data_IF_814962121036
#
_entry.id   IF_814962121036
#
_cell.length_a   1.000
_cell.length_b   1.000
_cell.length_c   1.000
_cell.angle_alpha   90.00
_cell.angle_beta   90.00
_cell.angle_gamma   90.00
#
_symmetry.space_group_name_H-M   'P 1'
#
loop_
_entity.id
_entity.type
_entity.pdbx_description
1 polymer ?
#
# COMPACT_ATOMS: atom_id res chain seq x y z
N UNK A 1 57.36 -30.35 18.61
CA UNK A 1 56.77 -29.42 17.77
C UNK A 1 56.23 -28.53 19.32
N UNK A 2 56.65 -27.10 18.94
CA UNK A 2 56.47 -26.22 20.18
C UNK A 2 54.90 -26.03 19.73
N UNK A 3 54.00 -26.00 21.40
CA UNK A 3 52.75 -25.99 20.91
C UNK A 3 52.00 -24.65 20.02
N UNK A 4 51.72 -25.05 19.46
CA UNK A 4 50.87 -24.30 18.49
C UNK A 4 49.98 -23.10 18.89
N UNK A 5 50.79 -21.72 19.70
CA UNK A 5 50.12 -20.73 20.01
C UNK A 5 48.57 -20.71 19.27
N UNK A 6 47.92 -21.20 20.23
CA UNK A 6 46.10 -20.40 19.00
C UNK A 6 46.50 -19.00 19.20
N UNK A 7 46.16 -18.53 17.63
CA UNK A 7 45.76 -17.23 17.50
C UNK A 7 45.06 -16.40 18.33
N UNK A 8 45.70 -14.96 18.68
CA UNK A 8 44.76 -14.25 19.79
C UNK A 8 43.26 -14.27 18.94
N UNK A 9 42.22 -14.29 20.24
CA UNK A 9 40.69 -14.19 19.12
C UNK A 9 40.47 -12.78 19.27
N UNK A 10 41.06 -11.79 19.33
CA UNK A 10 41.27 -10.24 19.13
C UNK A 10 42.10 -10.17 17.54
N UNK A 11 42.74 -10.95 17.10
CA UNK A 11 43.19 -10.30 15.83
C UNK A 11 42.96 -11.42 14.52
N UNK A 12 41.84 -12.44 15.15
CA UNK A 12 41.07 -13.06 13.93
C UNK A 12 39.29 -12.52 13.45
N UNK A 13 39.60 -12.19 12.22
CA UNK A 13 38.12 -11.43 12.31
C UNK A 13 36.82 -12.23 11.80
N UNK A 14 37.63 -13.42 12.18
CA UNK A 14 36.06 -14.15 12.12
C UNK A 14 35.40 -14.62 13.42
N UNK A 15 36.06 -14.15 14.51
CA UNK A 15 35.93 -14.14 16.07
C UNK A 15 34.60 -13.60 16.45
N UNK A 16 34.19 -13.75 17.39
CA UNK A 16 32.96 -13.02 17.75
C UNK A 16 33.01 -11.75 18.30
N UNK A 17 34.58 -11.96 19.58
CA UNK A 17 35.37 -11.11 20.03
C UNK A 17 36.55 -9.65 19.29
N UNK A 18 36.65 -10.17 17.82
CA UNK A 18 37.40 -9.06 17.19
C UNK A 18 36.49 -7.83 17.15
N UNK A 19 36.67 -6.71 17.40
CA UNK A 19 36.15 -5.17 17.39
C UNK A 19 37.01 -4.41 16.34
N UNK A 20 36.36 -4.45 15.21
CA UNK A 20 37.05 -3.28 13.57
C UNK A 20 37.40 -1.60 14.51
N UNK A 21 38.24 -1.46 13.98
CA UNK A 21 39.06 -0.08 14.82
C UNK A 21 37.81 1.09 14.43
N UNK A 22 36.97 0.95 13.74
CA UNK A 22 36.35 2.09 13.40
C UNK A 22 34.95 1.58 14.54
N UNK A 23 34.70 0.95 15.32
CA UNK A 23 33.50 0.30 15.86
C UNK A 23 33.69 0.96 17.07
N UNK A 24 32.99 2.52 17.24
CA UNK A 24 32.99 2.79 18.53
C UNK A 24 31.74 3.33 19.41
N UNK A 25 31.21 3.39 20.01
CA UNK A 25 29.89 3.47 21.08
C UNK A 25 29.09 4.12 20.09
N UNK A 26 29.05 4.99 19.34
CA UNK A 26 28.22 5.44 18.22
C UNK A 26 28.20 4.98 16.65
N UNK A 27 29.00 4.25 16.74
CA UNK A 27 29.29 3.61 15.51
C UNK A 27 27.96 2.28 14.84
N UNK A 28 27.35 2.33 15.32
CA UNK A 28 25.67 1.75 15.36
C UNK A 28 24.43 2.62 15.58
N UNK A 29 23.72 3.20 14.85
CA UNK A 29 22.74 4.09 15.12
C UNK A 29 21.59 3.34 14.20
N UNK A 30 20.61 2.93 15.07
CA UNK A 30 19.49 2.28 15.22
C UNK A 30 18.01 3.17 15.12
N UNK A 31 17.42 3.50 14.39
CA UNK A 31 15.78 4.42 13.90
C UNK A 31 14.98 3.50 13.74
N UNK A 32 13.53 3.51 14.24
CA UNK A 32 13.81 4.76 15.80
C UNK A 32 13.90 4.50 16.65
N UNK A 33 14.17 5.14 17.73
CA UNK A 33 14.32 4.43 18.79
C UNK A 33 13.38 3.61 19.92
N UNK A 34 13.67 3.08 20.29
CA UNK A 34 12.87 1.79 21.59
C UNK A 34 12.12 3.22 22.60
N UNK A 35 10.56 3.48 22.28
CA UNK A 35 9.57 4.33 23.03
C UNK A 35 8.86 3.55 23.96
N UNK A 36 8.66 2.27 23.27
CA UNK A 36 7.49 1.80 23.96
C UNK A 36 6.73 0.34 23.05
N UNK A 37 5.87 1.37 22.22
CA UNK A 37 4.98 0.66 21.37
C UNK A 37 5.49 -0.46 20.41
N UNK A 38 6.60 0.21 19.78
CA UNK A 38 7.64 -0.21 18.61
C UNK A 38 8.64 -1.47 19.23
N UNK A 39 8.79 -1.79 19.98
CA UNK A 39 9.29 -3.16 20.35
C UNK A 39 10.12 -4.19 19.22
N UNK A 40 8.84 -4.43 18.62
CA UNK A 40 9.06 -5.76 17.86
C UNK A 40 9.78 -4.52 16.39
N UNK A 41 9.89 -3.73 15.94
CA UNK A 41 10.42 -3.32 14.86
C UNK A 41 11.68 -2.75 15.21
N UNK A 42 11.83 -1.67 16.44
CA UNK A 42 13.22 -1.94 16.91
C UNK A 42 13.83 -3.09 17.15
N UNK A 43 13.85 -4.13 17.66
CA UNK A 43 14.35 -5.07 18.15
C UNK A 43 14.69 -6.34 16.23
N UNK A 44 14.12 -5.95 15.85
CA UNK A 44 14.20 -6.24 14.46
C UNK A 44 15.42 -5.49 13.60
N UNK A 45 15.58 -4.00 13.67
CA UNK A 45 16.46 -2.98 13.49
C UNK A 45 17.73 -3.24 14.43
N UNK A 46 17.49 -3.62 15.55
CA UNK A 46 18.87 -3.30 16.41
C UNK A 46 19.40 -5.01 16.40
N UNK A 47 18.67 -6.16 16.10
CA UNK A 47 19.54 -7.47 15.84
C UNK A 47 20.52 -7.52 14.03
N UNK A 48 19.80 -6.50 13.13
CA UNK A 48 20.39 -6.46 12.24
C UNK A 48 21.60 -5.58 12.18
N UNK A 49 21.57 -4.26 12.83
CA UNK A 49 23.03 -4.29 13.34
C UNK A 49 24.12 -4.74 13.93
N UNK A 50 23.50 -5.05 15.24
CA UNK A 50 24.46 -6.30 15.76
C UNK A 50 25.31 -7.37 14.76
N UNK A 51 23.91 -8.18 14.03
CA UNK A 51 24.52 -8.80 13.00
C UNK A 51 25.52 -8.40 11.68
N UNK A 52 25.71 -7.33 11.45
CA UNK A 52 26.22 -6.62 10.65
C UNK A 52 27.85 -6.42 11.57
N UNK A 53 27.53 -6.34 12.66
CA UNK A 53 28.97 -5.87 13.61
C UNK A 53 29.48 -7.65 13.89
N UNK A 54 28.69 -8.79 13.30
CA UNK A 54 28.87 -10.15 14.01
C UNK A 54 28.96 -9.79 15.66
N UNK A 55 27.80 -9.71 16.37
CA UNK A 55 27.69 -9.47 17.75
C UNK A 55 26.30 -9.53 18.57
N UNK A 56 25.35 -10.25 17.61
CA UNK A 56 24.13 -10.71 17.62
C UNK A 56 24.34 -11.61 18.79
N UNK A 57 25.32 -12.83 18.94
CA UNK A 57 25.33 -13.68 19.84
C UNK A 57 25.67 -13.14 21.39
N UNK A 58 26.01 -12.05 21.59
CA UNK A 58 25.68 -10.97 22.85
C UNK A 58 24.70 -10.78 23.83
N UNK A 59 23.57 -10.88 22.84
CA UNK A 59 22.47 -10.58 23.17
C UNK A 59 21.29 -11.96 22.94
N UNK A 60 21.63 -12.90 21.83
CA UNK A 60 20.35 -13.93 22.05
C UNK A 60 21.34 -15.07 22.91
N UNK A 61 22.23 -15.51 23.65
CA UNK A 61 22.49 -16.13 24.32
C UNK A 61 23.28 -17.30 23.96
N UNK A 62 23.56 -17.19 22.69
CA UNK A 62 24.80 -17.94 22.09
C UNK A 62 26.32 -18.26 22.49
N UNK A 63 26.68 -16.91 23.09
CA UNK A 63 27.92 -16.84 23.61
C UNK A 63 28.13 -16.54 25.52
N UNK A 64 28.55 -17.67 25.90
CA UNK A 64 28.04 -17.35 27.44
C UNK A 64 29.47 -16.76 27.92
N UNK A 65 29.26 -15.95 29.14
CA UNK A 65 29.79 -15.16 29.75
C UNK A 65 30.78 -16.41 30.11
N UNK A 66 32.21 -15.72 30.20
CA UNK A 66 33.24 -16.77 30.48
C UNK A 66 33.26 -16.57 32.04
N UNK A 67 33.64 -17.84 32.58
CA UNK A 67 33.58 -18.16 33.95
C UNK A 67 34.81 -17.94 35.00
N UNK A 68 35.83 -17.83 34.00
CA UNK A 68 37.61 -17.02 34.74
C UNK A 68 37.75 -15.97 33.69
N UNK A 69 37.80 -14.82 35.07
CA UNK A 69 37.69 -13.95 34.78
C UNK A 69 39.64 -14.06 34.57
N UNK A 70 40.15 -14.46 34.79
CA UNK A 70 41.37 -15.05 34.67
C UNK A 70 41.92 -15.62 33.08
N UNK A 71 40.91 -16.00 32.23
CA UNK A 71 40.89 -16.33 30.89
C UNK A 71 41.41 -14.91 29.79
N UNK A 72 42.13 -14.91 28.90
CA UNK A 72 42.52 -14.03 27.75
C UNK A 72 41.37 -13.55 26.60
N UNK A 73 40.33 -14.35 27.13
CA UNK A 73 39.28 -14.13 26.15
C UNK A 73 38.19 -13.52 27.65
N UNK A 74 38.03 -13.39 28.12
CA UNK A 74 37.23 -12.90 29.29
C UNK A 74 37.52 -11.00 28.93
N UNK A 75 38.63 -10.57 29.04
CA UNK A 75 38.96 -9.53 28.51
C UNK A 75 38.31 -8.99 27.09
N UNK A 76 38.38 -9.70 25.93
CA UNK A 76 37.53 -9.37 24.62
C UNK A 76 36.18 -9.48 24.69
N UNK A 77 35.91 -10.80 25.36
CA UNK A 77 34.32 -10.65 25.88
C UNK A 77 34.24 -9.04 26.46
N UNK A 78 34.69 -8.85 27.40
CA UNK A 78 34.08 -7.83 28.24
C UNK A 78 33.96 -6.49 27.80
N UNK A 79 35.08 -6.47 26.90
CA UNK A 79 34.75 -5.13 25.59
C UNK A 79 33.87 -5.07 24.59
N UNK A 80 33.52 -6.13 24.04
CA UNK A 80 32.64 -6.20 23.15
C UNK A 80 30.99 -6.29 23.72
N UNK A 81 30.78 -7.09 24.90
CA UNK A 81 29.35 -6.66 25.65
C UNK A 81 29.52 -5.19 26.15
N UNK A 82 30.37 -4.11 26.30
CA UNK A 82 30.40 -2.75 26.87
C UNK A 82 29.64 -1.94 25.71
N UNK A 83 30.61 -2.48 24.14
CA UNK A 83 30.50 -1.63 23.72
C UNK A 83 28.92 -2.00 22.73
N UNK A 84 28.13 -3.23 22.78
CA UNK A 84 27.15 -3.70 22.78
C UNK A 84 25.71 -3.08 23.60
N UNK A 85 26.32 -3.16 24.75
CA UNK A 85 25.51 -2.23 25.51
C UNK A 85 25.64 -0.82 25.68
N UNK A 86 26.48 0.34 24.99
CA UNK A 86 25.98 1.29 24.38
C UNK A 86 25.77 1.56 23.47
N UNK A 87 25.87 0.41 22.49
CA UNK A 87 24.84 0.12 21.29
C UNK A 87 23.29 0.31 21.60
N UNK A 88 22.93 -0.07 22.67
CA UNK A 88 21.62 -0.63 22.39
C UNK A 88 21.30 0.57 23.62
N UNK A 89 21.77 1.62 24.50
CA UNK A 89 21.94 2.87 25.45
C UNK A 89 21.54 3.64 24.43
N UNK A 90 22.41 3.56 23.07
CA UNK A 90 22.01 4.57 22.36
C UNK A 90 20.43 4.90 21.27
N UNK A 91 19.96 3.75 21.65
CA UNK A 91 19.04 2.88 20.83
C UNK A 91 17.97 2.33 20.99
N UNK A 92 17.78 3.23 22.51
CA UNK A 92 16.34 3.77 23.43
C UNK A 92 16.22 4.54 23.73
N UNK A 93 15.17 5.65 24.10
CA UNK A 93 14.54 6.49 24.50
C UNK A 93 15.07 6.68 25.98
N UNK A 94 15.88 8.26 25.93
CA UNK A 94 16.38 8.72 27.47
C UNK A 94 16.11 8.03 28.71
N UNK A 95 14.67 7.66 28.87
CA UNK A 95 14.30 7.02 29.83
C UNK A 95 13.64 6.01 30.35
N UNK A 96 13.79 5.37 28.81
CA UNK A 96 14.01 4.09 29.20
C UNK A 96 15.88 3.69 29.09
N UNK A 97 17.23 4.02 28.85
CA UNK A 97 18.13 4.14 28.77
C UNK A 97 18.55 4.20 30.07
N UNK A 98 18.01 5.44 31.05
CA UNK A 98 18.38 5.35 32.20
C UNK A 98 17.47 4.56 33.22
N UNK A 99 16.86 3.62 32.77
CA UNK A 99 16.15 2.81 33.60
C UNK A 99 17.03 1.46 33.83
N UNK A 100 17.82 0.91 32.43
CA UNK A 100 19.06 -0.15 32.13
C UNK A 100 20.45 0.10 32.41
N UNK A 101 20.58 1.14 32.36
CA UNK A 101 22.31 1.93 32.43
C UNK A 101 23.19 1.18 33.47
N UNK A 102 22.71 0.72 34.59
CA UNK A 102 23.32 -0.03 35.78
C UNK A 102 22.99 -2.07 35.48
N UNK A 103 23.01 -2.46 34.24
CA UNK A 103 22.78 -3.56 34.15
C UNK A 103 24.45 -3.95 33.77
N UNK A 104 25.17 -4.48 33.69
CA UNK A 104 26.37 -5.26 33.46
C UNK A 104 26.49 -5.75 32.29
N UNK A 105 25.62 -6.93 31.81
CA UNK A 105 25.56 -6.96 30.69
C UNK A 105 25.01 -6.69 29.24
N UNK A 106 25.01 -6.89 28.23
CA UNK A 106 23.92 -6.88 27.30
C UNK A 106 22.66 -7.65 26.97
N UNK A 107 22.94 -9.20 27.22
CA UNK A 107 22.20 -10.29 27.14
C UNK A 107 20.92 -9.43 28.82
N UNK A 108 21.28 -9.05 29.46
CA UNK A 108 20.18 -8.58 30.56
C UNK A 108 19.46 -7.80 30.03
N UNK A 109 20.34 -6.75 30.07
CA UNK A 109 19.10 -5.31 29.15
C UNK A 109 18.20 -6.15 28.32
N UNK A 110 18.83 -6.81 27.16
CA UNK A 110 18.07 -7.33 25.91
C UNK A 110 17.08 -7.79 26.47
N UNK A 111 17.01 -8.91 27.74
CA UNK A 111 16.03 -9.50 28.08
C UNK A 111 15.25 -8.58 29.10
N UNK A 112 15.14 -7.94 29.37
CA UNK A 112 14.25 -6.84 30.53
C UNK A 112 13.82 -5.82 29.34
N UNK A 113 14.41 -4.99 28.36
CA UNK A 113 13.48 -4.60 27.08
C UNK A 113 12.68 -5.25 26.57
N UNK A 114 12.96 -6.52 26.57
CA UNK A 114 11.89 -7.97 25.61
C UNK A 114 10.90 -8.06 26.51
N UNK A 115 11.05 -8.18 27.98
CA UNK A 115 10.41 -8.73 28.65
C UNK A 115 9.21 -7.64 29.32
N UNK A 116 9.56 -6.36 29.30
CA UNK A 116 8.65 -4.89 29.28
C UNK A 116 7.98 -4.65 28.56
N UNK A 117 8.55 -4.48 27.15
CA UNK A 117 8.15 -3.93 26.13
C UNK A 117 7.72 -5.03 24.64
N UNK A 118 7.69 -6.16 25.16
CA UNK A 118 7.15 -7.48 23.83
C UNK A 118 5.45 -7.64 24.45
N UNK A 119 5.04 -7.15 25.47
CA UNK A 119 3.96 -6.87 25.86
C UNK A 119 2.60 -6.42 24.97
N UNK A 120 1.65 -7.04 24.86
CA UNK A 120 0.35 -6.09 23.96
C UNK A 120 0.09 -6.29 22.54
N UNK A 121 1.00 -7.79 22.62
CA UNK A 121 0.95 -8.08 20.53
C UNK A 121 -0.09 -8.02 20.03
N UNK A 122 -1.46 -8.78 21.02
CA UNK A 122 -3.03 -8.55 20.56
C UNK A 122 -3.44 -7.32 20.28
N UNK A 123 -3.15 -6.52 21.44
CA UNK A 123 -3.98 -4.51 21.53
C UNK A 123 -2.89 -4.61 19.94
N UNK A 124 -1.71 -4.31 19.84
CA UNK A 124 -1.23 -4.02 18.82
C UNK A 124 -1.40 -4.67 17.43
N UNK A 125 -1.68 -5.09 17.84
CA UNK A 125 -2.70 -6.32 16.49
C UNK A 125 -3.63 -5.95 15.75
N UNK A 126 -4.63 -5.66 16.79
CA UNK A 126 -5.44 -4.66 16.76
C UNK A 126 -5.87 -3.63 16.13
N UNK A 127 -4.87 -2.85 17.07
CA UNK A 127 -4.76 -1.51 16.64
C UNK A 127 -4.13 -1.43 14.82
N UNK A 128 -2.93 -2.34 14.68
CA UNK A 128 -2.24 -2.09 12.92
C UNK A 128 -3.77 -2.80 12.25
N UNK A 129 -4.28 -3.36 12.84
CA UNK A 129 -5.72 -3.54 11.56
C UNK A 129 -6.59 -2.22 11.43
N UNK A 130 -7.17 -2.05 12.69
CA UNK A 130 -7.85 -0.35 12.43
C UNK A 130 -7.01 0.23 11.78
N UNK A 131 -5.59 0.36 12.03
CA UNK A 131 -5.37 1.70 11.09
C UNK A 131 -4.92 1.66 9.78
N UNK A 132 -4.70 -0.17 9.23
CA UNK A 132 -4.56 -0.39 8.35
C UNK A 132 -6.21 -0.01 7.14
N UNK A 133 -7.42 -0.19 7.80
CA UNK A 133 -8.23 -0.27 7.76
C UNK A 133 -9.08 0.95 7.74
N UNK A 134 -8.32 2.44 8.42
CA UNK A 134 -8.73 3.36 8.20
C UNK A 134 -7.95 4.32 7.38
N UNK A 135 -6.95 3.78 7.20
CA UNK A 135 -5.83 4.37 5.81
C UNK A 135 -6.64 4.56 4.98
N UNK A 136 -6.47 5.93 4.21
CA UNK A 136 -7.32 6.20 2.88
C UNK A 136 -6.32 6.79 2.14
N UNK A 137 -6.06 6.99 0.42
CA UNK A 137 -5.72 7.37 -0.27
C UNK A 137 -5.62 9.03 0.26
N UNK A 138 -7.01 9.59 -0.01
CA UNK A 138 -7.20 10.89 0.49
C UNK A 138 -6.08 11.78 -0.64
N UNK A 139 -5.42 12.79 0.06
CA UNK A 139 -4.83 13.63 -0.51
C UNK A 139 -3.39 13.17 -1.17
N UNK A 140 -3.20 11.86 -0.79
CA UNK A 140 -1.52 11.26 -0.71
C UNK A 140 -1.62 10.43 -2.46
N UNK A 141 -0.62 10.97 -2.90
CA UNK A 141 -0.11 10.31 -4.18
C UNK A 141 -0.40 8.42 -4.02
N UNK A 142 -0.31 7.85 -4.68
CA UNK A 142 -0.81 6.51 -4.81
C UNK A 142 0.76 5.64 -4.19
N UNK A 143 2.06 6.22 -4.69
CA UNK A 143 2.90 5.70 -3.93
C UNK A 143 2.95 5.95 -2.25
N UNK A 144 2.94 7.32 -2.09
CA UNK A 144 2.65 7.33 -0.23
C UNK A 144 1.59 6.56 0.44
N UNK A 145 0.56 6.47 0.07
CA UNK A 145 -0.36 5.47 0.48
C UNK A 145 -0.37 4.04 -0.17
N UNK A 146 0.26 3.98 -0.40
CA UNK A 146 1.09 2.25 -0.31
C UNK A 146 2.20 1.38 0.18
N UNK A 147 2.86 2.94 0.32
CA UNK A 147 3.66 3.22 1.23
C UNK A 147 3.69 3.08 2.83
N UNK A 148 2.68 3.39 2.83
CA UNK A 148 2.34 3.53 4.77
C UNK A 148 1.43 2.54 4.76
N UNK A 149 0.24 2.36 3.70
CA UNK A 149 -0.07 0.42 4.08
C UNK A 149 1.00 -0.86 4.22
N UNK A 150 1.68 -0.53 3.19
CA UNK A 150 3.05 -1.28 3.51
C UNK A 150 3.52 -1.43 4.44
N UNK A 151 4.34 -0.06 5.20
CA UNK A 151 4.44 -0.64 7.04
C UNK A 151 3.38 -0.96 7.19
N UNK A 152 2.45 -0.69 7.62
CA UNK A 152 1.56 -1.50 8.34
C UNK A 152 1.52 -2.56 8.15
N UNK A 153 1.50 -3.49 6.97
CA UNK A 153 0.88 -4.67 6.78
C UNK A 153 2.70 -5.83 7.38
N UNK A 154 4.03 -5.07 7.11
CA UNK A 154 4.89 -5.28 7.23
C UNK A 154 5.57 -5.70 9.13
N UNK A 155 4.90 -4.71 9.54
CA UNK A 155 4.87 -4.62 10.91
C UNK A 155 4.00 -6.13 11.41
N UNK A 156 2.58 -5.68 10.62
CA UNK A 156 1.33 -6.86 11.50
C UNK A 156 2.09 -8.73 10.99
N UNK A 157 2.96 -8.49 9.75
CA UNK A 157 3.28 -9.51 9.40
C UNK A 157 4.40 -10.45 10.56
N UNK A 158 5.15 -9.06 11.57
CA UNK A 158 6.16 -9.92 12.30
C UNK A 158 5.19 -10.67 13.42
N UNK A 159 4.26 -10.40 13.61
CA UNK A 159 3.02 -10.92 14.52
C UNK A 159 2.00 -12.17 14.39
N UNK A 160 1.68 -12.04 12.90
CA UNK A 160 0.81 -12.84 11.97
C UNK A 160 1.74 -13.85 11.14
N UNK A 161 2.92 -14.19 11.30
CA UNK A 161 3.31 -14.72 9.56
C UNK A 161 2.78 -15.54 9.34
N UNK A 162 2.87 -15.86 8.08
CA UNK A 162 2.60 -17.25 7.24
C UNK A 162 3.23 -18.14 7.71
N UNK A 163 2.14 -19.42 7.84
CA UNK A 163 2.53 -20.76 8.65
C UNK A 163 3.95 -21.37 7.45
N UNK A 164 5.18 -21.78 7.93
CA UNK A 164 6.02 -22.12 7.21
C UNK A 164 5.83 -23.57 7.03
N UNK A 165 5.49 -24.57 6.19
CA UNK A 165 5.78 -26.29 6.48
C UNK A 165 7.22 -26.58 6.69
N UNK A 166 6.69 -27.38 7.61
CA UNK A 166 8.13 -28.07 8.08
C UNK A 166 8.81 -29.42 7.94
N UNK A 167 7.85 -29.54 6.93
CA UNK A 167 8.21 -31.24 6.21
C UNK A 167 9.57 -30.85 5.51
N UNK A 168 10.40 -32.45 5.97
CA UNK A 168 11.42 -32.43 5.21
C UNK A 168 11.77 -32.17 3.73
N UNK A 169 10.42 -32.54 2.84
CA UNK A 169 11.02 -32.50 1.05
C UNK A 169 9.67 -31.05 0.80
N UNK A 170 10.30 -30.28 -0.28
CA UNK A 170 9.22 -29.45 -1.13
C UNK A 170 7.69 -29.82 -0.85
N UNK A 171 6.86 -29.31 0.34
CA UNK A 171 5.59 -29.59 -0.10
C UNK A 171 4.77 -29.05 -0.55
N UNK A 172 3.90 -29.76 -1.69
CA UNK A 172 2.85 -29.12 -2.61
C UNK A 172 1.79 -28.96 -2.20
N UNK A 173 1.35 -28.62 -0.66
CA UNK A 173 0.14 -28.92 -0.31
C UNK A 173 -1.10 -27.74 -0.36
N UNK A 174 -2.11 -27.68 -0.45
CA UNK A 174 -3.23 -26.76 -1.10
C UNK A 174 -3.16 -25.60 -0.10
N UNK A 175 -3.30 -26.39 1.42
CA UNK A 175 -3.27 -25.47 2.16
C UNK A 175 -2.59 -24.42 2.55
N UNK A 176 -1.23 -24.51 2.06
CA UNK A 176 -0.11 -23.34 2.01
C UNK A 176 -0.09 -22.33 1.26
N UNK A 177 -1.14 -23.30 -0.24
CA UNK A 177 -0.69 -22.33 -1.61
C UNK A 177 -2.00 -21.37 -0.97
N UNK A 178 -3.23 -21.85 -0.82
CA UNK A 178 -4.22 -21.25 -0.52
C UNK A 178 -3.82 -20.01 0.32
N UNK A 179 -3.34 -20.29 1.84
CA UNK A 179 -2.57 -19.32 2.48
C UNK A 179 -1.96 -18.41 2.43
N UNK A 180 -1.45 -18.66 1.13
CA UNK A 180 -0.53 -17.56 0.92
C UNK A 180 -1.16 -16.70 -0.96
N UNK A 181 -1.70 -17.17 -1.15
CA UNK A 181 -3.10 -16.55 -1.73
C UNK A 181 -4.32 -15.67 -1.05
N UNK A 182 -4.86 -16.53 -0.15
CA UNK A 182 -5.51 -15.59 0.71
C UNK A 182 -4.73 -14.32 1.33
N UNK A 183 -3.42 -14.12 2.10
CA UNK A 183 -2.94 -12.97 2.38
C UNK A 183 -2.25 -12.39 1.37
N UNK A 184 -2.14 -12.51 0.05
CA UNK A 184 -2.20 -11.84 -0.58
C UNK A 184 -3.01 -11.01 -1.59
N UNK A 185 -4.38 -11.65 -1.24
CA UNK A 185 -5.79 -11.28 -1.52
C UNK A 185 -6.07 -9.88 -0.78
N UNK A 186 -5.96 -10.22 0.83
CA UNK A 186 -6.47 -9.46 1.54
C UNK A 186 -6.05 -8.18 1.42
N UNK A 187 -4.44 -8.11 1.43
CA UNK A 187 -3.72 -7.21 0.72
C UNK A 187 -3.94 -6.11 -0.62
N UNK A 188 -4.51 -6.73 -1.26
CA UNK A 188 -4.62 -6.55 -2.92
C UNK A 188 -6.04 -5.69 -2.52
N UNK A 189 -6.95 -6.62 -1.98
CA UNK A 189 -8.39 -5.59 -1.41
C UNK A 189 -8.72 -4.75 -0.66
N UNK A 190 -7.11 -4.84 0.38
CA UNK A 190 -7.25 -3.61 1.17
C UNK A 190 -7.07 -2.43 0.45
N UNK A 191 -5.46 -2.35 -0.31
CA UNK A 191 -4.72 -1.20 -1.11
C UNK A 191 -6.04 -0.84 -2.09
N UNK A 192 -6.94 -1.42 -3.20
CA UNK A 192 -8.27 -1.13 -3.88
C UNK A 192 -9.25 -0.25 -3.12
N UNK A 193 -9.36 -0.98 -2.13
CA UNK A 193 -10.62 -0.03 -1.42
C UNK A 193 -10.12 1.18 -0.80
N UNK A 194 -8.88 1.38 -0.76
CA UNK A 194 -8.30 2.54 -0.11
C UNK A 194 -8.19 3.31 -0.76
N UNK A 195 -7.72 3.38 -1.80
CA UNK A 195 -7.55 4.04 -3.31
C UNK A 195 -8.82 5.13 -3.29
N UNK A 196 -8.74 6.32 -3.73
CA UNK A 196 -9.90 7.35 -4.14
C UNK A 196 -10.72 6.82 -5.34
N UNK A 197 -12.09 7.50 -5.68
CA UNK A 197 -12.71 6.95 -6.65
C UNK A 197 -12.15 7.16 -7.81
N UNK A 198 -11.74 8.27 -8.30
CA UNK A 198 -11.17 8.53 -9.51
C UNK A 198 -10.51 7.40 -9.56
N UNK A 199 -9.81 6.40 -9.24
CA UNK A 199 -9.43 4.43 -9.63
C UNK A 199 -10.45 3.99 -9.73
N UNK A 200 -12.01 4.33 -10.05
CA UNK A 200 -12.59 3.14 -10.13
C UNK A 200 -12.20 2.12 -11.47
N UNK A 201 -12.20 3.23 -12.30
CA UNK A 201 -11.65 2.54 -13.68
C UNK A 201 -11.02 0.97 -13.55
N UNK A 202 -9.51 1.93 -13.58
CA UNK A 202 -8.84 0.88 -12.89
C UNK A 202 -8.49 -0.62 -11.80
N UNK A 203 -9.26 -0.11 -10.81
CA UNK A 203 -9.84 -1.13 -9.58
C UNK A 203 -10.92 -2.28 -10.39
N UNK A 204 -11.52 -2.13 -11.22
CA UNK A 204 -12.70 -2.26 -11.78
C UNK A 204 -12.05 -3.71 -12.90
N UNK A 205 -11.04 -2.73 -14.06
CA UNK A 205 -10.07 -3.91 -14.33
C UNK A 205 -9.12 -5.19 -14.03
N UNK A 206 -8.88 -4.31 -12.56
CA UNK A 206 -7.90 -5.55 -11.65
C UNK A 206 -8.28 -6.50 -11.47
N UNK A 207 -9.88 -6.02 -10.45
CA UNK A 207 -10.89 -7.03 -10.50
C UNK A 207 -11.61 -8.00 -10.82
N UNK A 208 -11.88 -8.05 -12.34
CA UNK A 208 -11.96 -9.14 -13.31
C UNK A 208 -11.07 -9.72 -13.75
N UNK A 209 -9.83 -10.01 -13.24
CA UNK A 209 -8.56 -10.38 -13.97
C UNK A 209 -8.12 -11.88 -13.19
N UNK A 210 -8.62 -12.77 -13.98
CA UNK A 210 -8.47 -14.05 -13.25
C UNK A 210 -6.80 -15.05 -13.98
N UNK A 211 -6.02 -15.45 -13.38
CA UNK A 211 -5.98 -15.03 -11.61
C UNK A 211 -5.60 -13.98 -11.37
N UNK A 212 -5.91 -13.21 -10.22
CA UNK A 212 -6.05 -11.90 -9.55
C UNK A 212 -4.32 -11.60 -9.29
N UNK A 213 -3.76 -10.58 -9.95
CA UNK A 213 -2.02 -9.98 -9.97
C UNK A 213 -1.60 -10.30 -8.38
N UNK A 214 -0.08 -9.95 -8.02
CA UNK A 214 0.47 -10.20 -7.29
C UNK A 214 0.18 -8.79 -6.60
N UNK A 215 0.15 -7.76 -5.84
CA UNK A 215 0.00 -6.88 -5.12
C UNK A 215 0.98 -5.78 -5.96
N UNK A 216 2.45 -6.19 -6.09
CA UNK A 216 3.66 -5.10 -6.91
C UNK A 216 3.01 -5.02 -8.33
N UNK A 217 2.04 -6.11 -8.58
CA UNK A 217 1.68 -6.12 -10.44
C UNK A 217 0.68 -4.52 -10.56
N UNK A 218 -0.34 -5.35 -9.16
CA UNK A 218 -1.82 -3.98 -8.69
C UNK A 218 -1.03 -2.61 -8.46
N UNK A 219 -0.26 -2.68 -7.76
CA UNK A 219 0.97 -0.78 -7.46
C UNK A 219 1.17 -0.35 -9.05
N UNK A 220 1.80 -1.07 -9.84
CA UNK A 220 2.09 -0.61 -10.84
C UNK A 220 1.07 -0.44 -11.85
N UNK A 221 0.37 -1.20 -11.71
CA UNK A 221 -1.21 -0.89 -12.28
C UNK A 221 -1.47 0.43 -12.07
N UNK A 222 -2.37 0.68 -11.05
CA UNK A 222 -2.64 1.74 -10.20
C UNK A 222 -1.87 2.82 -10.47
N UNK A 223 -0.26 2.90 -10.18
CA UNK A 223 0.54 3.62 -10.51
C UNK A 223 0.93 4.56 -11.80
N UNK A 224 0.64 3.42 -12.66
CA UNK A 224 0.38 3.40 -14.38
C UNK A 224 -0.94 4.63 -14.61
N UNK A 225 -1.98 4.24 -13.93
CA UNK A 225 -2.77 5.21 -14.21
C UNK A 225 -3.21 6.57 -13.49
N UNK A 226 -2.35 6.94 -12.42
CA UNK A 226 -1.96 7.70 -11.64
C UNK A 226 -1.29 8.85 -12.86
N UNK A 227 0.08 8.56 -13.05
CA UNK A 227 1.01 9.02 -14.13
C UNK A 227 -0.14 9.38 -15.92
N UNK A 228 -0.79 8.64 -16.14
CA UNK A 228 -1.47 8.87 -17.10
C UNK A 228 -2.77 9.98 -17.12
N UNK A 229 -3.76 10.21 -15.60
CA UNK A 229 -4.76 11.05 -15.06
C UNK A 229 -3.86 11.89 -15.01
N UNK A 230 -2.77 12.43 -14.77
CA UNK A 230 -2.17 13.81 -14.50
C UNK A 230 -1.88 14.58 -15.76
N UNK A 231 -1.87 13.54 -17.50
CA UNK A 231 -2.36 13.89 -18.84
C UNK A 231 -3.48 14.59 -19.21
N UNK A 232 -4.56 14.42 -18.09
CA UNK A 232 -5.99 14.27 -18.38
C UNK A 232 -6.77 15.62 -17.99
N UNK A 233 -5.96 16.09 -17.46
CA UNK A 233 -6.45 17.64 -17.28
C UNK A 233 -6.04 18.71 -17.65
N UNK A 234 -4.96 18.06 -18.87
CA UNK A 234 -4.74 19.41 -19.95
C UNK A 234 -5.26 18.59 -21.35
N UNK A 235 -6.38 19.83 -21.35
CA UNK A 235 -6.65 19.22 -23.38
C UNK A 235 -7.80 18.19 -23.15
N UNK A 236 -9.08 18.76 -23.38
CA UNK A 236 -10.08 17.65 -24.04
C UNK A 236 -9.80 18.09 -24.98
N UNK A 237 -9.23 17.12 -26.17
CA UNK A 237 -8.65 17.13 -27.60
C UNK A 237 -8.21 16.07 -27.74
N UNK A 238 -8.82 14.76 -28.09
CA UNK A 238 -8.38 13.71 -29.05
C UNK A 238 -7.59 13.28 -29.04
N UNK A 239 -7.69 11.93 -28.38
CA UNK A 239 -7.03 10.37 -28.57
C UNK A 239 -7.94 10.14 -29.88
N UNK A 240 -7.12 9.18 -30.49
CA UNK A 240 -7.11 8.09 -30.93
C UNK A 240 -6.10 7.63 -32.12
N UNK A 241 -5.20 6.64 -31.37
CA UNK A 241 -4.82 5.74 -31.63
C UNK A 241 -3.66 5.47 -33.42
N UNK A 242 -2.10 5.41 -33.11
CA UNK A 242 -1.40 4.63 -33.77
C UNK A 242 -1.46 3.11 -33.26
N UNK A 243 -1.91 2.16 -34.21
CA UNK A 243 -1.70 0.89 -34.04
C UNK A 243 -1.10 0.66 -35.41
N UNK A 244 0.13 -0.08 -35.01
CA UNK A 244 0.66 -1.28 -36.03
C UNK A 244 1.81 -0.50 -37.39
N UNK A 245 2.58 -0.58 -37.98
CA UNK A 245 3.36 -2.03 -37.98
C UNK A 245 5.42 -1.38 -37.71
N UNK A 246 5.67 -2.34 -37.66
CA UNK A 246 7.22 -2.90 -37.50
C UNK A 246 7.40 -3.12 -39.22
N UNK A 247 8.79 -2.28 -39.68
CA UNK A 247 9.73 -2.43 -39.93
C UNK A 247 9.62 -3.62 -41.56
N UNK A 248 10.71 -3.46 -42.46
CA UNK A 248 12.18 -2.96 -42.42
C UNK A 248 12.40 -2.40 -43.88
N UNK A 249 13.55 -1.84 -43.78
CA UNK A 249 14.50 -1.67 -44.95
C UNK A 249 14.72 -0.62 -46.33
N UNK A 250 14.80 0.37 -46.50
CA UNK A 250 16.11 0.38 -46.72
C UNK A 250 16.96 1.82 -47.13
N UNK A 251 18.14 2.22 -46.80
CA UNK A 251 19.18 3.45 -47.38
C UNK A 251 18.46 4.32 -47.69
N UNK A 252 19.43 5.56 -46.80
CA UNK A 252 19.98 6.88 -47.82
C UNK A 252 19.95 7.78 -46.47
N UNK A 253 21.10 8.35 -45.85
CA UNK A 253 21.57 9.11 -45.77
C UNK A 253 20.98 10.92 -45.92
N UNK A 254 21.39 11.85 -44.86
CA UNK A 254 21.67 13.14 -44.86
C UNK A 254 20.14 13.86 -44.39
N UNK A 255 20.02 14.85 -43.91
CA UNK A 255 20.69 15.58 -42.69
C UNK A 255 19.84 16.87 -42.35
N UNK A 256 20.57 17.24 -41.08
CA UNK A 256 19.30 18.37 -40.72
C UNK A 256 19.34 19.69 -41.65
N UNK A 257 17.73 20.16 -41.47
CA UNK A 257 17.74 22.00 -41.51
C UNK A 257 16.68 22.23 -40.79
N UNK A 258 16.57 22.81 -40.10
CA UNK A 258 15.43 23.68 -38.83
C UNK A 258 14.65 24.65 -39.86
N UNK A 259 13.42 24.79 -39.71
CA UNK A 259 12.37 25.93 -39.92
C UNK A 259 12.59 26.91 -41.11
N UNK A 260 11.19 26.44 -41.17
CA UNK A 260 10.71 27.76 -41.42
C UNK A 260 9.14 28.06 -41.44
N UNK A 261 8.25 28.60 -41.03
CA UNK A 261 6.85 29.22 -41.85
C UNK A 261 6.65 29.67 -43.10
N UNK A 262 5.42 28.76 -43.84
CA UNK A 262 5.25 29.08 -45.12
C UNK A 262 3.89 28.39 -46.01
N UNK A 263 3.08 29.12 -45.62
CA UNK A 263 1.58 29.21 -46.04
C UNK A 263 1.23 28.48 -47.28
N UNK A 264 0.92 27.53 -47.30
CA UNK A 264 0.78 26.40 -48.77
C UNK A 264 -0.77 26.97 -49.09
N UNK A 265 -0.67 27.47 -50.60
CA UNK A 265 -1.85 27.59 -51.20
C UNK A 265 -2.97 27.09 -51.15
N UNK A 266 -4.53 27.47 -51.22
CA UNK A 266 -5.55 25.99 -51.19
C UNK A 266 -5.53 25.59 -52.60
N UNK A 267 -4.97 23.86 -52.18
CA UNK A 267 -5.22 23.65 -53.55
C UNK A 267 -6.89 23.13 -54.26
N UNK A 268 -6.88 23.38 -55.21
CA UNK A 268 -7.95 23.45 -56.44
C UNK A 268 -7.86 22.53 -57.06
N UNK A 269 -9.46 21.48 -57.04
CA UNK A 269 -9.67 20.57 -57.51
C UNK A 269 -9.81 21.23 -59.35
N UNK A 270 -8.65 20.41 -60.18
CA UNK A 270 -9.23 20.53 -61.79
C UNK A 270 -10.44 20.36 -62.25
N UNK A 271 -11.57 19.75 -61.48
CA UNK A 271 -12.83 18.78 -62.54
C UNK A 271 -13.84 19.67 -61.88
N UNK A 272 -14.39 20.34 -60.59
CA UNK A 272 -15.07 21.05 -59.85
C UNK A 272 -14.75 22.27 -59.77
N UNK A 273 -13.19 22.62 -59.71
CA UNK A 273 -12.75 24.18 -59.25
C UNK A 273 -12.82 24.83 -57.88
N UNK A 274 -13.24 23.46 -56.70
CA UNK A 274 -13.00 23.65 -55.65
C UNK A 274 -11.80 22.78 -54.86
N UNK A 275 -11.83 23.81 -53.77
CA UNK A 275 -10.31 23.96 -53.15
C UNK A 275 -10.56 22.52 -51.94
N UNK A 276 -9.17 22.15 -51.42
CA UNK A 276 -8.81 21.58 -50.39
C UNK A 276 -9.19 19.83 -51.25
N UNK A 277 -9.35 19.00 -51.79
CA UNK A 277 -9.30 18.05 -52.79
C UNK A 277 -9.03 17.93 -53.95
N UNK A 278 -8.33 16.34 -54.51
CA UNK A 278 -7.68 16.67 -55.39
C UNK A 278 -9.16 15.89 -56.70
N UNK A 279 -8.90 15.72 -57.96
CA UNK A 279 -9.70 15.30 -58.91
C UNK A 279 -10.20 13.88 -58.43
N UNK A 280 -9.74 12.93 -58.19
CA UNK A 280 -8.92 11.62 -57.47
C UNK A 280 -10.36 11.38 -56.56
N UNK A 281 -10.03 12.96 -55.81
CA UNK A 281 -11.35 12.75 -54.57
C UNK A 281 -12.84 12.85 -54.97
N UNK A 282 -12.71 13.87 -55.83
CA UNK A 282 -14.19 14.90 -56.65
C UNK A 282 -15.44 14.13 -56.44
N UNK A 283 -15.87 14.66 -55.51
CA UNK A 283 -17.63 13.62 -55.49
C UNK A 283 -18.57 13.97 -57.02
N UNK A 284 -18.48 15.52 -57.42
CA UNK A 284 -18.68 15.89 -58.25
C UNK A 284 -18.38 14.84 -59.75
N UNK A 285 -17.14 14.10 -59.86
CA UNK A 285 -16.60 13.54 -61.02
C UNK A 285 -17.06 11.87 -60.37
N UNK A 286 -16.72 11.61 -59.21
CA UNK A 286 -16.51 10.04 -58.67
C UNK A 286 -18.00 10.17 -58.21
N UNK A 287 -19.49 10.80 -57.87
CA UNK A 287 -20.00 10.63 -57.01
C UNK A 287 -20.27 10.23 -55.81
N UNK A 288 -21.17 10.58 -55.01
CA UNK A 288 -21.27 10.39 -53.74
C UNK A 288 -21.56 9.32 -53.45
N UNK A 289 -20.40 8.81 -52.30
CA UNK A 289 -20.97 7.42 -51.85
C UNK A 289 -21.88 7.33 -51.00
N UNK A 290 -22.77 6.02 -51.00
CA UNK A 290 -23.90 5.53 -50.62
C UNK A 290 -24.12 5.84 -49.29
N UNK A 291 -23.10 5.95 -48.29
CA UNK A 291 -23.72 6.30 -47.07
C UNK A 291 -23.65 8.20 -46.77
N UNK A 292 -23.08 8.97 -47.54
CA UNK A 292 -23.32 10.01 -47.59
C UNK A 292 -24.40 10.94 -47.98
N UNK A 293 -25.46 10.19 -49.06
CA UNK A 293 -26.94 10.40 -49.61
C UNK A 293 -27.73 10.70 -48.60
N UNK A 294 -27.80 10.57 -47.38
CA UNK A 294 -28.71 11.15 -46.16
C UNK A 294 -28.75 12.91 -45.60
N UNK A 295 -27.79 13.50 -46.12
CA UNK A 295 -27.59 14.87 -45.71
C UNK A 295 -27.80 16.01 -46.44
N UNK A 296 -28.55 15.39 -47.82
CA UNK A 296 -29.20 15.96 -48.65
C UNK A 296 -30.72 16.47 -49.24
N UNK A 297 -31.10 17.50 -48.11
CA UNK A 297 -32.36 17.84 -48.56
C UNK A 297 -32.51 19.24 -47.69
N UNK A 298 -32.98 20.10 -48.38
CA UNK A 298 -33.27 21.36 -48.09
C UNK A 298 -32.47 22.17 -47.46
N UNK A 299 -31.70 23.44 -48.48
CA UNK A 299 -31.32 24.52 -48.05
C UNK A 299 -32.28 25.44 -48.33
N UNK A 300 -32.86 26.60 -47.76
CA UNK A 300 -33.14 27.94 -48.06
C UNK A 300 -34.66 28.60 -47.56
N UNK A 301 -34.19 29.86 -46.38
CA UNK A 301 -34.57 31.20 -46.28
C UNK A 301 -33.59 31.73 -45.42
N UNK A 302 -33.24 32.67 -45.62
CA UNK A 302 -33.14 33.97 -46.01
C UNK A 302 -33.75 34.72 -45.10
N UNK A 303 -32.78 36.28 -44.73
CA UNK A 303 -33.02 37.79 -43.90
C UNK A 303 -34.26 37.64 -42.50
N UNK A 304 -34.10 38.62 -41.47
CA UNK A 304 -33.13 39.83 -41.77
C UNK A 304 -33.34 40.35 -40.40
N UNK A 305 -32.74 41.07 -40.08
CA UNK A 305 -32.16 42.89 -39.35
C UNK A 305 -33.25 42.56 -37.97
N UNK A 306 -32.78 43.25 -36.84
CA UNK A 306 -33.34 43.64 -35.82
C UNK A 306 -32.30 44.03 -34.63
N UNK A 307 -32.06 45.61 -34.52
CA UNK A 307 -31.19 46.56 -33.20
C UNK A 307 -32.38 46.87 -32.42
N UNK A 308 -32.58 46.44 -31.36
CA UNK A 308 -32.64 47.55 -30.53
C UNK A 308 -32.49 47.10 -28.64
N UNK A 309 -31.62 47.62 -27.73
CA UNK A 309 -31.59 47.90 -26.22
C UNK A 309 -32.36 48.94 -26.09
N UNK A 310 -33.08 48.02 -24.58
CA UNK A 310 -33.14 49.25 -23.68
C UNK A 310 -33.12 48.98 -22.28
N UNK A 311 -32.41 49.16 -21.27
CA UNK A 311 -32.64 48.92 -19.87
C UNK A 311 -33.33 49.75 -19.23
N UNK A 312 -34.37 49.27 -18.17
CA UNK A 312 -34.27 49.96 -17.27
C UNK A 312 -34.11 49.42 -16.04
N UNK A 313 -33.45 49.93 -14.73
CA UNK A 313 -32.84 49.45 -13.73
C UNK A 313 -34.44 49.90 -12.72
N UNK A 314 -34.67 49.72 -11.53
CA UNK A 314 -34.00 48.99 -10.38
C UNK A 314 -34.67 48.28 -9.37
N UNK A 315 -34.31 47.38 -8.71
CA UNK A 315 -34.63 47.56 -7.42
C UNK A 315 -34.16 45.97 -6.78
N UNK A 316 -33.38 46.31 -5.56
CA UNK A 316 -32.65 44.77 -4.81
C UNK A 316 -33.68 44.39 -4.04
N UNK A 317 -34.01 43.17 -3.69
CA UNK A 317 -34.16 42.14 -2.50
C UNK A 317 -33.90 40.89 -2.47
N UNK A 318 -32.86 40.80 -1.61
CA UNK A 318 -32.09 39.47 -1.16
C UNK A 318 -33.37 38.36 -1.54
N UNK A 319 -33.40 37.15 -1.88
CA UNK A 319 -34.12 36.25 -1.21
C UNK A 319 -33.18 35.22 -0.37
N UNK A 320 -32.83 34.70 0.34
CA UNK A 320 -32.32 33.12 1.05
C UNK A 320 -32.54 32.11 0.32
N UNK A 321 -31.80 31.30 0.67
CA UNK A 321 -31.58 29.63 -0.13
C UNK A 321 -33.19 29.05 0.35
N UNK A 322 -33.42 28.62 -0.78
CA UNK A 322 -34.37 27.62 -0.75
C UNK A 322 -34.00 26.20 -0.08
N UNK A 323 -34.30 26.23 1.07
CA UNK A 323 -34.05 24.74 1.55
C UNK A 323 -35.33 23.97 1.13
N UNK A 324 -35.02 22.33 1.16
CA UNK A 324 -36.12 21.72 -0.29
C UNK A 324 -37.47 21.39 1.12
N UNK A 325 -38.20 21.82 0.58
CA UNK A 325 -39.88 21.84 1.54
C UNK A 325 -40.64 20.47 1.00
N UNK A 326 -40.31 19.59 1.81
CA UNK A 326 -40.69 18.38 1.61
C UNK A 326 -42.64 18.21 1.13
N UNK A 327 -42.93 18.04 0.19
CA UNK A 327 -44.47 17.92 0.02
C UNK A 327 -45.30 17.67 1.24
N UNK A 328 -46.65 17.83 0.91
CA UNK A 328 -47.50 17.19 1.95
C UNK A 328 -47.79 15.87 1.30
N UNK A 329 -47.74 15.57 0.47
CA UNK A 329 -48.10 14.26 -0.13
C UNK A 329 -46.52 13.39 0.52
N UNK A 330 -45.38 13.70 0.41
CA UNK A 330 -44.39 13.04 0.85
C UNK A 330 -44.41 13.14 2.50
N UNK A 331 -44.71 13.77 3.15
CA UNK A 331 -44.71 13.49 4.59
C UNK A 331 -45.83 12.67 4.68
N UNK A 332 -47.32 12.41 4.08
CA UNK A 332 -48.37 11.58 4.93
C UNK A 332 -47.57 10.20 4.23
N UNK A 333 -46.59 10.26 2.98
CA UNK A 333 -45.84 9.09 3.01
C UNK A 333 -45.03 8.47 4.10
N UNK A 334 -44.30 9.63 4.63
CA UNK A 334 -43.40 9.63 5.94
C UNK A 334 -43.85 8.81 6.45
N UNK A 335 -45.15 9.30 7.16
CA UNK A 335 -45.99 8.88 8.32
C UNK A 335 -47.03 7.20 8.29
N UNK A 336 -46.84 7.19 6.80
CA UNK A 336 -47.08 5.78 7.07
C UNK A 336 -46.19 4.49 7.13
N UNK A 337 -45.09 5.10 6.64
CA UNK A 337 -44.04 4.01 7.00
C UNK A 337 -43.45 4.13 8.36
N UNK A 338 -43.42 4.97 9.00
CA UNK A 338 -43.20 5.20 10.69
C UNK A 338 -43.96 3.80 11.52
N UNK A 339 -45.96 4.41 11.06
CA UNK A 339 -46.74 3.49 12.11
C UNK A 339 -46.61 1.99 11.16
N UNK A 340 -46.00 1.54 10.33
CA UNK A 340 -45.77 -0.06 9.93
C UNK A 340 -44.42 -0.47 10.58
N UNK A 341 -43.74 0.06 11.26
CA UNK A 341 -42.49 -0.25 12.14
C UNK A 341 -42.95 -0.04 13.46
N UNK A 342 -43.82 -0.01 13.92
CA UNK A 342 -44.50 0.25 15.46
C UNK A 342 -44.88 -1.01 15.93
N UNK A 343 -45.87 -1.97 14.48
CA UNK A 343 -46.86 -2.92 14.58
C UNK A 343 -45.95 -3.95 14.51
N UNK A 344 -44.40 -4.51 14.33
CA UNK A 344 -43.62 -5.62 14.42
C UNK A 344 -43.03 -5.78 15.74
N UNK A 345 -42.93 -5.12 16.65
CA UNK A 345 -42.00 -5.09 18.40
C UNK A 345 -42.88 -5.26 19.12
N UNK A 346 -44.10 -5.33 19.28
CA UNK A 346 -45.08 -6.02 20.31
C UNK A 346 -46.00 -7.75 20.22
N UNK A 347 -45.27 -8.45 19.84
CA UNK A 347 -45.43 -10.10 20.37
C UNK A 347 -44.47 -10.64 20.72
N UNK A 348 -44.93 -11.00 22.13
CA UNK A 348 -44.56 -12.40 23.46
C UNK A 348 -43.66 -11.95 24.10
N UNK A 349 -43.79 -11.78 25.24
CA UNK A 349 -43.08 -12.15 26.43
C UNK A 349 -44.51 -12.36 27.53
N UNK A 350 -43.86 -13.71 27.58
CA UNK A 350 -45.00 -14.80 29.45
C UNK A 350 -44.40 -15.84 29.19
N UNK A 351 -44.11 -16.12 30.28
CA UNK A 351 -43.55 -16.11 31.16
C UNK A 351 -43.33 -17.61 32.33
N UNK A 352 -42.84 -17.89 32.83
CA UNK A 352 -42.17 -19.09 33.95
C UNK A 352 -42.56 -19.96 34.21
N UNK A 353 -42.49 -21.32 34.04
CA UNK A 353 -42.15 -22.38 34.97
C UNK A 353 -41.22 -23.44 35.40
N UNK A 354 -40.83 -23.76 36.76
CA UNK A 354 -39.85 -24.60 36.96
C UNK A 354 -39.97 -26.11 36.69
N UNK A 355 -38.56 -26.74 37.16
CA UNK A 355 -38.46 -28.10 37.57
C UNK A 355 -38.05 -29.45 36.67
N UNK A 356 -36.74 -30.13 36.83
CA UNK A 356 -36.50 -31.19 36.70
C UNK A 356 -35.19 -31.48 36.31
N UNK A 357 -34.51 -32.26 37.32
CA UNK A 357 -33.46 -33.12 37.73
C UNK A 357 -32.55 -33.64 36.58
N UNK A 358 -31.18 -33.72 36.69
CA UNK A 358 -30.30 -34.74 36.42
C UNK A 358 -29.05 -34.26 36.66
N UNK A 359 -28.34 -34.94 37.88
CA UNK A 359 -27.22 -34.96 37.85
C UNK A 359 -26.55 -36.21 36.74
N UNK A 360 -25.22 -36.30 36.29
CA UNK A 360 -24.60 -37.42 35.72
C UNK A 360 -23.07 -37.02 35.83
N UNK A 361 -22.61 -37.36 37.13
CA UNK A 361 -20.94 -37.74 37.27
C UNK A 361 -21.58 -39.49 37.08
N UNK A 362 -20.86 -40.02 36.83
CA UNK A 362 -19.56 -41.30 37.42
C UNK A 362 -18.80 -41.86 36.53
N UNK A 363 -17.65 -41.60 37.26
CA UNK A 363 -16.07 -42.29 37.04
C UNK A 363 -16.66 -44.02 36.39
N UNK A 364 -15.54 -44.44 35.30
CA UNK A 364 -14.76 -45.69 35.92
C UNK A 364 -13.82 -46.13 35.20
N UNK A 365 -12.28 -46.10 35.54
CA UNK A 365 -11.16 -46.88 35.53
C UNK A 365 -10.78 -48.02 34.96
N UNK A 366 -10.98 -48.81 34.03
CA UNK A 366 -10.51 -50.08 33.81
C UNK A 366 -9.50 -50.28 33.01
N UNK A 367 -8.60 -50.57 33.53
CA UNK A 367 -6.87 -51.67 32.97
C UNK A 367 -7.59 -53.05 32.12
N UNK A 368 -6.76 -53.18 31.03
CA UNK A 368 -6.40 -54.56 30.79
C UNK A 368 -5.94 -53.76 28.97
N UNK A 369 -4.12 -54.87 29.09
CA UNK A 369 -3.56 -55.61 29.44
C UNK A 369 -2.24 -55.27 29.04
#
# INVERSE_FOLDING_TARGET
MPPRNAPDPVLDNSSPYYVHPGDGPSSVVVTPLLTGSNYHSWSRSMKRALGAKMKLDFVDGTLPVPEDDFDPAFRAWHRCNQLVSAWILSSVSPSIAQSVVFMENAIDIWNDLRERFSQGDLIRISELQQEAYALKQDSKSVTDFYTDLKVIWEELELYLPIPSCTCPRRCTCEAMRSARRNHSLLHTIRFLTGLNANFSTVKSQILIMDPLPPINKVFSLVLQHERQGISHESDDSTILVNAARSTPSSSGYKQSTQSSSGSKPPRKCTYCGMNNHFVENCFKKNGVPPHMKKFASANNAASEEGITNNNAATSSTNSPAASPSISQDQYDKLMSLLQSSHLASNAKVASSNQVGSSMITDHSSVTHK
#
